data_IF_804507538365
#
_entry.id   IF_804507538365
#
_cell.length_a   1.000
_cell.length_b   1.000
_cell.length_c   1.000
_cell.angle_alpha   90.00
_cell.angle_beta   90.00
_cell.angle_gamma   90.00
#
_symmetry.space_group_name_H-M   'P 1'
#
loop_
_entity.id
_entity.type
_entity.pdbx_description
1 polymer ?
#
# COMPACT_ATOMS: atom_id res chain seq x y z
N UNK A 1 -0.34 -16.60 11.09
CA UNK A 1 -1.65 -16.06 11.34
C UNK A 1 -1.75 -14.15 11.66
N UNK A 2 -1.13 -13.71 12.08
CA UNK A 2 -1.52 -11.92 12.27
C UNK A 2 -0.83 -11.45 10.73
N UNK A 3 0.41 -12.36 10.81
CA UNK A 3 1.40 -11.72 9.65
C UNK A 3 1.09 -11.52 8.29
N UNK A 4 -0.21 -12.65 8.00
CA UNK A 4 -0.71 -12.36 6.25
C UNK A 4 -1.86 -11.57 6.57
N UNK A 5 -2.37 -11.22 7.31
CA UNK A 5 -3.33 -10.30 7.75
C UNK A 5 -2.51 -8.90 7.60
N UNK A 6 -1.85 -8.78 8.08
CA UNK A 6 -0.92 -7.66 8.55
C UNK A 6 -0.45 -7.54 6.59
N UNK A 7 0.09 -8.42 5.91
CA UNK A 7 0.51 -8.53 4.86
C UNK A 7 -0.61 -8.07 3.78
N UNK A 8 -1.85 -8.52 4.33
CA UNK A 8 -3.22 -8.32 3.12
C UNK A 8 -2.92 -6.84 3.52
N UNK A 9 -3.51 -6.38 4.82
CA UNK A 9 -3.89 -5.06 5.16
C UNK A 9 -2.99 -4.39 4.15
N UNK A 10 -1.67 -4.69 4.08
CA UNK A 10 -0.79 -2.95 3.88
C UNK A 10 -0.84 -3.37 2.00
N UNK A 11 -1.07 -4.15 1.39
CA UNK A 11 -1.34 -4.81 0.00
C UNK A 11 -2.70 -3.65 0.25
N UNK A 12 -4.15 -3.45 0.61
CA UNK A 12 -4.68 -3.11 0.16
C UNK A 12 -5.01 -1.33 0.30
N UNK A 13 -3.91 -1.31 1.13
CA UNK A 13 -3.58 -0.03 1.33
C UNK A 13 -2.02 1.00 0.66
N UNK A 14 -1.80 -0.07 0.11
CA UNK A 14 -0.64 0.40 -1.44
C UNK A 14 -1.24 0.74 -2.28
N UNK A 15 -2.33 0.22 -2.75
CA UNK A 15 -3.58 -0.05 -3.80
C UNK A 15 -4.41 1.28 -3.90
N UNK A 16 -4.89 1.36 -2.87
CA UNK A 16 -5.60 2.75 -2.52
C UNK A 16 -4.78 3.90 -2.37
N UNK A 17 -3.61 3.76 -1.75
CA UNK A 17 -2.94 5.07 -1.75
C UNK A 17 -2.47 5.28 -3.03
N UNK A 18 -1.86 4.68 -4.25
CA UNK A 18 -1.45 5.10 -5.02
C UNK A 18 -2.50 5.94 -5.91
N UNK A 19 -3.94 4.97 -6.11
CA UNK A 19 -5.34 5.57 -6.99
C UNK A 19 -5.45 7.00 -6.31
N UNK A 20 -5.53 7.07 -5.00
CA UNK A 20 -6.31 8.31 -4.29
C UNK A 20 -5.00 9.20 -4.63
N UNK A 21 -3.52 9.30 -4.62
CA UNK A 21 -2.21 10.17 -4.91
C UNK A 21 -2.48 10.14 -6.05
N UNK A 22 -2.68 9.63 -7.32
CA UNK A 22 -2.85 9.96 -8.41
C UNK A 22 -4.42 10.93 -8.71
N UNK A 23 -5.09 10.62 -8.40
CA UNK A 23 -6.66 11.12 -8.07
C UNK A 23 -6.40 12.88 -8.11
N UNK A 24 -5.65 12.63 -6.61
CA UNK A 24 -5.62 14.21 -5.95
C UNK A 24 -4.63 14.91 -6.98
N UNK A 25 -3.60 14.33 -7.66
CA UNK A 25 -2.86 15.21 -8.69
C UNK A 25 -3.54 15.49 -9.88
N UNK A 26 -4.71 14.89 -10.09
CA UNK A 26 -5.21 15.48 -11.61
C UNK A 26 -6.17 16.41 -10.63
N UNK A 27 -6.96 16.17 -9.62
CA UNK A 27 -7.85 17.04 -9.45
C UNK A 27 -7.19 18.69 -8.84
N UNK A 28 -5.86 18.38 -8.35
CA UNK A 28 -5.21 19.93 -8.53
C UNK A 28 -5.08 20.45 -9.54
N UNK A 29 -4.40 19.46 -10.97
CA UNK A 29 -4.15 20.16 -12.26
C UNK A 29 -5.27 21.15 -12.61
N UNK A 30 -6.76 20.13 -12.49
CA UNK A 30 -8.15 20.76 -12.80
C UNK A 30 -8.47 22.01 -12.32
N UNK A 31 -8.17 21.92 -10.65
CA UNK A 31 -8.57 23.23 -9.61
C UNK A 31 -7.42 24.44 -10.57
N UNK A 32 -6.18 24.01 -10.55
CA UNK A 32 -5.25 25.26 -10.78
C UNK A 32 -6.02 25.61 -12.39
N UNK A 33 -6.38 24.83 -13.16
CA UNK A 33 -6.83 25.78 -14.65
C UNK A 33 -7.98 26.23 -14.75
N UNK A 34 -8.85 25.95 -13.50
CA UNK A 34 -9.97 26.65 -13.27
C UNK A 34 -9.66 27.88 -12.31
N UNK A 35 -9.07 27.33 -11.72
CA UNK A 35 -8.36 29.06 -10.79
C UNK A 35 -7.53 29.85 -11.58
N UNK A 36 -6.78 29.54 -12.86
CA UNK A 36 -6.07 30.07 -13.30
C UNK A 36 -6.12 31.49 -13.18
N UNK A 37 -7.31 32.59 -13.38
CA UNK A 37 -6.97 33.58 -13.19
C UNK A 37 -7.38 34.13 -12.08
N UNK A 38 -7.28 33.74 -10.69
CA UNK A 38 -7.20 34.19 -9.64
C UNK A 38 -5.95 33.29 -8.72
N UNK A 39 -4.63 33.02 -9.74
CA UNK A 39 -3.46 32.54 -8.97
C UNK A 39 -3.50 31.24 -8.69
N UNK A 40 -4.66 30.50 -9.08
CA UNK A 40 -4.91 29.19 -8.60
C UNK A 40 -4.70 28.37 -7.45
N UNK A 41 -4.71 27.36 -7.02
CA UNK A 41 -4.76 26.82 -5.37
C UNK A 41 -3.64 27.89 -4.77
N UNK A 42 -2.77 28.13 -5.20
CA UNK A 42 -1.54 28.70 -4.34
C UNK A 42 -2.07 30.13 -3.64
N UNK A 43 -2.91 30.61 -4.33
CA UNK A 43 -3.77 31.95 -3.59
C UNK A 43 -4.33 31.80 -2.08
N UNK A 44 -5.03 30.64 -2.74
CA UNK A 44 -6.17 29.95 -1.79
C UNK A 44 -5.43 29.65 -0.38
N UNK A 45 -4.48 28.65 -0.55
CA UNK A 45 -4.00 27.80 0.52
C UNK A 45 -2.25 28.53 0.75
N UNK A 46 -1.84 29.49 0.47
CA UNK A 46 -0.22 30.09 0.63
C UNK A 46 0.81 29.20 0.34
N UNK A 47 1.63 29.57 1.53
CA UNK A 47 2.75 28.65 1.32
C UNK A 47 2.32 27.27 1.92
N UNK A 48 1.25 26.38 1.92
CA UNK A 48 0.78 24.92 2.18
C UNK A 48 0.66 24.73 1.02
N UNK A 49 0.25 25.17 -0.20
CA UNK A 49 -0.23 24.68 -1.66
C UNK A 49 0.86 24.16 -2.07
N UNK A 50 0.49 23.43 -3.16
CA UNK A 50 1.51 22.85 -4.33
C UNK A 50 2.50 21.60 -3.36
N UNK A 51 1.88 21.01 -1.78
CA UNK A 51 2.83 19.99 -1.16
C UNK A 51 3.03 18.89 -2.01
N UNK A 52 4.00 18.31 -2.08
CA UNK A 52 4.39 17.23 -3.06
C UNK A 52 3.90 15.59 -2.08
N UNK A 53 2.93 15.34 -3.13
CA UNK A 53 2.67 13.50 -2.44
C UNK A 53 3.90 12.73 -2.72
N UNK A 54 4.63 12.25 -1.55
CA UNK A 54 6.01 11.31 -2.38
C UNK A 54 4.95 9.80 -2.91
N UNK A 55 5.99 9.64 -4.18
CA UNK A 55 5.26 8.28 -4.28
C UNK A 55 5.88 6.95 -4.12
N UNK A 56 5.77 6.80 -2.83
CA UNK A 56 6.08 5.59 -1.84
C UNK A 56 5.47 4.44 -2.61
N UNK A 57 4.47 4.13 -3.54
CA UNK A 57 3.98 3.04 -4.36
C UNK A 57 4.48 2.91 -5.49
N UNK A 58 5.61 3.24 -5.97
CA UNK A 58 6.58 3.28 -6.50
C UNK A 58 6.88 2.01 -6.92
N UNK A 59 7.35 1.41 -8.04
CA UNK A 59 8.26 -0.04 -8.16
C UNK A 59 9.32 0.14 -7.48
N UNK A 60 9.96 1.22 -7.01
CA UNK A 60 11.12 1.18 -5.89
C UNK A 60 10.97 1.76 -4.62
N UNK A 61 9.35 2.29 -4.77
CA UNK A 61 9.03 2.84 -3.97
C UNK A 61 8.97 2.21 -2.41
N UNK A 62 9.08 3.09 -1.28
CA UNK A 62 9.23 2.44 0.13
C UNK A 62 8.29 1.84 0.48
N UNK A 63 7.28 1.78 0.41
CA UNK A 63 6.10 1.37 0.36
C UNK A 63 6.34 -0.09 -0.14
N UNK A 64 6.51 0.06 -1.78
CA UNK A 64 6.64 -1.31 -2.21
C UNK A 64 7.63 -2.27 -1.49
N UNK A 65 8.68 -1.74 -1.25
CA UNK A 65 10.06 -2.36 -0.81
C UNK A 65 9.58 -3.10 0.76
N UNK A 66 8.77 -2.46 1.14
CA UNK A 66 8.17 -3.10 2.64
C UNK A 66 7.20 -3.92 2.67
N UNK A 67 6.57 -3.82 1.71
CA UNK A 67 5.90 -5.21 1.50
C UNK A 67 6.10 -5.96 1.07
N UNK A 68 7.07 -6.01 -0.04
CA UNK A 68 7.98 -7.13 -0.27
C UNK A 68 8.77 -7.43 0.42
N UNK A 69 9.16 -7.06 1.51
CA UNK A 69 10.02 -7.32 2.79
C UNK A 69 9.23 -8.53 3.42
N UNK A 70 8.15 -7.74 4.05
CA UNK A 70 7.06 -8.60 4.71
C UNK A 70 6.54 -9.69 4.14
N UNK A 71 6.58 -9.58 2.64
CA UNK A 71 5.80 -11.38 2.17
C UNK A 71 7.18 -12.03 2.24
N UNK A 72 8.39 -11.58 2.52
CA UNK A 72 9.77 -12.32 2.61
C UNK A 72 9.56 -13.09 4.18
N UNK A 73 9.09 -12.35 4.88
CA UNK A 73 9.54 -12.15 6.11
C UNK A 73 8.10 -13.40 6.45
N UNK A 74 6.97 -13.21 6.23
CA UNK A 74 5.63 -14.17 6.43
C UNK A 74 5.98 -15.75 5.66
N UNK A 75 6.61 -15.91 5.01
CA UNK A 75 7.10 -17.08 3.90
C UNK A 75 8.47 -17.91 5.03
N UNK A 76 9.03 -16.60 5.86
CA UNK A 76 10.00 -17.98 6.46
C UNK A 76 9.62 -17.80 7.68
N UNK A 77 8.67 -17.08 7.94
CA UNK A 77 8.09 -17.59 9.62
C UNK A 77 7.36 -18.59 9.28
N UNK A 78 6.71 -18.79 8.20
CA UNK A 78 5.69 -20.02 8.12
C UNK A 78 6.66 -21.40 8.18
N UNK A 79 7.83 -21.44 7.16
CA UNK A 79 8.79 -22.81 7.07
C UNK A 79 9.12 -22.48 8.42
N UNK A 80 9.57 -21.82 9.30
CA UNK A 80 10.43 -21.80 10.86
C UNK A 80 9.64 -21.96 11.83
N UNK A 81 8.05 -21.93 11.77
CA UNK A 81 7.08 -22.34 12.37
C UNK A 81 7.52 -23.75 13.17
N UNK A 82 7.91 -24.72 12.92
CA UNK A 82 7.93 -26.06 13.64
C UNK A 82 6.87 -26.30 13.68
N UNK A 83 5.93 -26.67 12.94
CA UNK A 83 4.56 -26.95 13.05
C UNK A 83 4.59 -27.71 12.35
N UNK A 84 4.89 -29.43 11.98
CA UNK A 84 4.70 -30.06 11.33
C UNK A 84 3.39 -30.92 11.34
N UNK A 85 2.58 -29.61 10.39
CA UNK A 85 0.91 -30.09 9.58
C UNK A 85 0.90 -31.32 9.28
N UNK A 86 1.91 -32.19 8.52
CA UNK A 86 1.59 -33.47 7.72
C UNK A 86 1.04 -34.73 8.97
N UNK A 87 1.07 -34.66 9.97
CA UNK A 87 -0.26 -35.51 10.75
C UNK A 87 -1.39 -35.37 10.88
N UNK A 88 -1.94 -34.01 10.50
CA UNK A 88 -3.10 -33.50 10.77
C UNK A 88 -3.52 -33.36 9.21
N UNK A 89 -3.08 -33.20 8.51
CA UNK A 89 -3.04 -33.10 7.06
C UNK A 89 -3.63 -34.58 6.65
N UNK A 90 -2.65 -35.80 6.73
CA UNK A 90 -2.75 -37.23 6.60
C UNK A 90 -3.94 -37.52 7.54
N UNK A 91 -4.53 -36.84 8.70
CA UNK A 91 -5.98 -37.28 9.47
C UNK A 91 -7.11 -37.30 8.79
N UNK A 92 -6.83 -35.76 8.44
CA UNK A 92 -7.94 -35.45 7.49
C UNK A 92 -8.11 -35.82 5.86
N UNK A 93 -6.94 -36.41 5.49
CA UNK A 93 -7.25 -36.93 4.37
C UNK A 93 -7.80 -38.70 4.70
N UNK A 94 -7.45 -39.12 5.70
CA UNK A 94 -8.00 -40.63 6.41
C UNK A 94 -9.82 -40.54 5.83
N UNK A 95 -9.91 -39.54 6.96
CA UNK A 95 -11.50 -39.53 7.04
C UNK A 95 -12.01 -38.52 6.63
N UNK A 96 -12.06 -37.84 6.08
CA UNK A 96 -13.10 -36.52 4.71
C UNK A 96 -13.19 -37.38 3.61
#
# INVERSE_FOLDING_TARGET
RLGNWTQSGFEAVHGQLAATSLMAFQNRIALDMILAEKGGVCIIFGENCCSFIPNNTAADGSLTVALEGLRTLNGKMKEHSGVDTSMWDSMFDMFG
#
